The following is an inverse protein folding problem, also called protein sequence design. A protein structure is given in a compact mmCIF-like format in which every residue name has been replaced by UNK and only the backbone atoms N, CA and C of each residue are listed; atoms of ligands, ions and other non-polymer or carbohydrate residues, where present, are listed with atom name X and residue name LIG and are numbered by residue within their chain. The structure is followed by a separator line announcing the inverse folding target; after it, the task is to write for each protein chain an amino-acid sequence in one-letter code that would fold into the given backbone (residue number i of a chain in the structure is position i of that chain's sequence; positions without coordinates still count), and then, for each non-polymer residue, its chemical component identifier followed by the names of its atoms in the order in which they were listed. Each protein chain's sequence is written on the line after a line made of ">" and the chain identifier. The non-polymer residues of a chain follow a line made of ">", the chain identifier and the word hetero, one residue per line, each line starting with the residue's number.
data_IF_508775924135
#
_entry.id   IF_508775924135
#
_cell.length_a   1.000
_cell.length_b   1.000
_cell.length_c   1.000
_cell.angle_alpha   90.00
_cell.angle_beta   90.00
_cell.angle_gamma   90.00
#
_symmetry.space_group_name_H-M   'P 1'
#
loop_
_entity.id
_entity.type
_entity.pdbx_description
1 polymer ?
#
# COMPACT_ATOMS: atom_id res chain seq x y z
N UNK A 1 -4.28 13.67 -2.27
CA UNK A 1 -4.40 12.94 -1.53
C UNK A 1 -3.26 13.04 -0.12
N UNK A 2 -3.71 13.09 1.04
CA UNK A 2 -2.50 13.15 1.45
C UNK A 2 -2.89 11.75 2.38
N UNK A 3 -1.56 10.98 3.36
CA UNK A 3 -1.98 9.92 4.45
C UNK A 3 -0.31 10.63 5.44
N UNK A 4 -0.81 9.76 6.36
CA UNK A 4 -0.30 9.87 7.86
C UNK A 4 -0.29 8.23 8.39
N UNK A 5 0.76 8.31 8.57
CA UNK A 5 1.33 6.36 9.09
C UNK A 5 1.06 6.28 10.40
N UNK A 6 0.16 5.83 11.07
CA UNK A 6 -0.14 5.41 12.18
C UNK A 6 0.11 4.11 13.17
N UNK A 7 0.81 3.29 12.44
CA UNK A 7 1.42 2.15 12.79
C UNK A 7 2.39 1.43 11.84
N UNK A 8 3.23 1.26 12.34
CA UNK A 8 4.46 0.09 11.17
C UNK A 8 3.82 -1.30 11.89
N UNK A 9 3.79 -2.15 10.68
CA UNK A 9 3.22 -3.33 10.64
C UNK A 9 4.44 -4.69 10.24
N UNK A 10 4.76 -5.61 11.17
CA UNK A 10 5.91 -6.50 10.49
C UNK A 10 5.36 -7.29 9.32
N UNK A 11 4.01 -7.76 9.12
CA UNK A 11 3.86 -8.26 7.79
C UNK A 11 2.32 -7.82 7.49
N UNK A 12 1.79 -7.88 5.99
CA UNK A 12 0.56 -7.83 5.48
C UNK A 12 0.43 -9.37 4.91
N UNK A 13 -1.72 -9.43 4.65
CA UNK A 13 -1.79 -10.09 3.53
C UNK A 13 -2.78 -8.98 2.39
N UNK A 14 -2.38 -9.37 0.89
CA UNK A 14 -2.50 -8.18 0.42
C UNK A 14 -3.69 -8.63 -1.07
N UNK A 15 -4.98 -8.17 -1.40
CA UNK A 15 -5.13 -8.01 -2.73
C UNK A 15 -5.34 -6.97 -3.51
N UNK A 16 -5.32 -6.72 -4.63
CA UNK A 16 -5.07 -5.08 -5.58
C UNK A 16 -6.46 -5.28 -6.14
N UNK A 17 -7.07 -5.89 -6.49
CA UNK A 17 -8.28 -5.67 -7.11
C UNK A 17 -9.54 -6.48 -5.99
N UNK A 18 -9.01 -6.87 -5.29
CA UNK A 18 -10.41 -7.82 -4.52
C UNK A 18 -10.85 -8.84 -4.83
N UNK A 19 -10.45 -9.09 -6.70
CA UNK A 19 -11.56 -9.82 -7.29
C UNK A 19 -11.06 -11.70 -6.72
N UNK A 20 -12.16 -12.04 -6.33
CA UNK A 20 -12.16 -13.39 -5.65
C UNK A 20 -11.01 -14.41 -6.39
N UNK A 21 -10.63 -14.61 -7.46
CA UNK A 21 -9.57 -15.56 -8.16
C UNK A 21 -8.11 -15.05 -7.82
N UNK A 22 -7.98 -13.62 -7.48
CA UNK A 22 -6.75 -12.99 -7.36
C UNK A 22 -6.06 -13.47 -6.47
N UNK A 23 -4.61 -14.25 -6.15
CA UNK A 23 -4.36 -14.69 -5.56
C UNK A 23 -3.95 -13.87 -3.86
N UNK A 24 -3.88 -14.59 -2.65
CA UNK A 24 -3.30 -13.49 -2.11
C UNK A 24 -1.53 -13.45 -2.07
N UNK A 25 -1.42 -12.19 -1.57
CA UNK A 25 0.24 -11.62 -2.17
C UNK A 25 0.66 -10.98 -0.24
N UNK A 26 1.37 -11.88 -0.05
CA UNK A 26 2.48 -11.23 1.16
C UNK A 26 3.41 -10.38 1.52
N UNK A 27 2.94 -9.14 1.92
CA UNK A 27 4.28 -8.57 2.01
C UNK A 27 4.85 -7.85 3.41
N UNK A 28 6.26 -8.08 3.47
CA UNK A 28 7.11 -7.91 5.49
C UNK A 28 7.71 -6.48 5.17
N UNK A 29 7.41 -5.84 6.68
CA UNK A 29 8.54 -4.98 6.60
C UNK A 29 9.98 -4.93 6.80
N UNK A 30 10.81 -4.57 6.33
CA UNK A 30 11.82 -4.88 5.87
C UNK A 30 12.55 -3.46 5.56
N UNK A 31 13.86 -3.63 5.00
CA UNK A 31 14.95 -2.47 4.59
C UNK A 31 15.03 -1.57 3.21
N UNK A 32 13.82 -2.38 2.73
CA UNK A 32 13.44 -2.04 1.34
C UNK A 32 11.84 -2.20 1.01
N UNK A 33 11.21 -2.45 2.35
CA UNK A 33 9.69 -2.33 1.86
C UNK A 33 8.66 -2.30 3.06
N UNK A 34 8.09 -1.36 3.42
CA UNK A 34 7.47 -0.56 4.48
C UNK A 34 6.00 -1.48 4.26
N UNK A 35 5.74 -1.79 5.61
CA UNK A 35 4.13 -2.18 5.70
C UNK A 35 3.43 -1.10 6.97
N UNK A 36 2.54 -0.65 6.38
CA UNK A 36 2.06 0.75 7.52
C UNK A 36 0.18 0.35 7.42
N UNK A 37 -0.07 0.79 8.20
CA UNK A 37 -1.64 1.24 8.61
C UNK A 37 -1.16 2.87 8.74
N UNK A 38 -2.54 3.29 8.17
CA UNK A 38 -2.55 4.47 7.74
C UNK A 38 -4.06 5.02 7.67
N UNK A 39 -4.05 6.55 7.89
CA UNK A 39 -5.24 7.62 8.08
C UNK A 39 -4.97 8.48 6.05
N UNK A 40 -6.07 8.34 5.68
CA UNK A 40 -5.66 8.84 4.50
C UNK A 40 -6.97 10.03 4.27
N UNK A 41 -6.64 11.18 3.30
CA UNK A 41 -7.19 12.53 3.28
C UNK A 41 -7.71 13.10 1.95
N UNK A 42 -8.65 12.82 1.43
CA UNK A 42 -8.94 13.08 0.39
C UNK A 42 -8.81 14.68 0.17
N UNK A 43 -8.72 15.53 -1.23
CA UNK A 43 -8.48 16.56 -1.47
C UNK A 43 -9.55 17.18 -0.90
N UNK A 44 -10.08 18.34 -0.37
CA UNK A 44 -10.89 18.60 0.46
C UNK A 44 -11.56 18.64 2.09
N UNK A 45 -10.85 17.61 2.30
CA UNK A 45 -11.14 16.75 3.69
C UNK A 45 -10.58 17.30 4.88
N UNK A 46 -9.45 18.04 4.48
CA UNK A 46 -9.17 19.05 5.42
C UNK A 46 -7.94 18.22 6.10
N UNK A 47 -7.84 17.99 7.70
CA UNK A 47 -7.70 17.29 8.38
C UNK A 47 -8.75 16.34 9.14
N UNK A 48 -9.73 16.05 8.60
CA UNK A 48 -10.82 15.03 8.83
C UNK A 48 -10.27 14.25 7.78
N UNK A 49 -10.11 12.60 8.64
CA UNK A 49 -9.83 11.55 8.02
C UNK A 49 -11.17 10.97 6.97
N UNK A 50 -10.53 10.60 6.05
CA UNK A 50 -11.46 9.85 5.05
C UNK A 50 -11.55 8.94 5.19
N UNK A 51 -10.68 7.95 5.62
CA UNK A 51 -10.36 6.28 5.55
C UNK A 51 -9.15 6.10 6.19
N UNK A 52 -9.20 4.72 6.95
CA UNK A 52 -8.28 4.15 6.87
C UNK A 52 -7.77 3.11 6.12
N UNK A 53 -6.47 2.78 5.83
CA UNK A 53 -6.42 1.58 5.31
C UNK A 53 -4.73 1.01 5.87
N UNK A 54 -4.50 -0.47 5.48
CA UNK A 54 -2.87 -0.66 5.23
C UNK A 54 -2.47 -0.01 4.23
N UNK A 55 -1.15 0.18 3.69
CA UNK A 55 -0.40 0.34 2.37
C UNK A 55 1.04 -0.37 2.58
N UNK A 56 1.20 -0.62 1.50
CA UNK A 56 2.50 -1.11 0.91
C UNK A 56 3.22 -0.44 0.42
N UNK A 57 4.85 -0.11 0.38
CA UNK A 57 5.96 0.94 -0.08
C UNK A 57 6.45 0.05 -0.21
N UNK A 58 7.34 -0.29 -1.46
CA UNK A 58 8.56 -1.34 -1.87
C UNK A 58 9.27 -0.69 -3.18
N UNK A 59 10.35 -1.27 -2.81
CA UNK A 59 11.36 -0.79 -4.29
C UNK A 59 10.95 -1.67 -5.28
N UNK A 60 10.75 -2.82 -4.84
CA UNK A 60 10.67 -3.62 -6.12
C UNK A 60 9.17 -3.89 -6.64
N UNK A 61 9.22 -4.46 -7.17
CA UNK A 61 7.73 -4.81 -7.77
C UNK A 61 7.05 -5.77 -7.14
N UNK A 62 5.92 -5.87 -6.37
CA UNK A 62 5.25 -6.57 -5.38
C UNK A 62 4.16 -8.05 -6.25
N UNK A 63 3.89 -7.38 -7.31
CA UNK A 63 3.39 -8.34 -8.52
C UNK A 63 3.53 -8.09 -9.79
N UNK A 64 4.91 -9.16 -10.16
CA UNK A 64 5.54 -8.94 -11.16
C UNK A 64 4.50 -9.78 -12.40
N UNK A 65 2.80 -10.44 -11.72
CA UNK A 65 2.18 -10.74 -13.02
C UNK A 65 1.39 -9.55 -13.56
N UNK A 66 0.85 -8.78 -13.06
CA UNK A 66 -0.05 -7.72 -12.98
C UNK A 66 1.15 -6.67 -13.65
N UNK A 67 0.37 -6.17 -15.02
CA UNK A 67 0.95 -5.39 -15.65
C UNK A 67 0.95 -3.91 -15.09
N UNK A 68 3.02 -3.75 -15.27
CA UNK A 68 3.68 -2.29 -14.79
C UNK A 68 3.91 -2.35 -13.29
N UNK A 69 4.71 -1.95 -13.09
CA UNK A 69 5.48 -2.42 -11.36
C UNK A 69 4.18 -1.76 -10.69
N UNK A 70 4.34 -2.40 -9.62
CA UNK A 70 3.35 -2.80 -7.97
C UNK A 70 4.01 -2.87 -7.17
N UNK A 71 4.76 -1.56 -6.82
CA UNK A 71 5.59 -0.72 -5.91
C UNK A 71 4.90 0.06 -4.63
N UNK A 72 3.25 -0.06 -5.05
CA UNK A 72 2.51 0.90 -3.50
C UNK A 72 1.32 0.48 -3.83
N UNK A 73 0.85 -0.24 -2.75
CA UNK A 73 -0.69 -0.82 -2.77
C UNK A 73 -1.26 -0.24 -1.49
N UNK A 74 -2.77 0.13 -1.47
CA UNK A 74 -3.73 0.49 -0.93
C UNK A 74 -4.84 -0.39 -0.60
N UNK A 75 -4.76 -1.00 0.39
CA UNK A 75 -5.97 -1.58 0.81
C UNK A 75 -7.52 -1.20 0.48
N UNK A 76 -8.20 -2.25 -0.49
CA UNK A 76 -9.44 -1.55 -0.40
C UNK A 76 -9.16 -0.32 -1.40
N UNK A 77 -8.51 0.14 -2.17
CA UNK A 77 -8.40 1.15 -2.98
C UNK A 77 -7.54 0.95 -4.07
N UNK A 78 -6.67 0.00 -4.22
CA UNK A 78 -5.92 -0.44 -5.10
C UNK A 78 -4.53 -0.64 -5.59
N UNK A 79 -3.60 -1.06 -6.43
CA UNK A 79 -2.23 -1.19 -6.86
C UNK A 79 -1.88 0.11 -7.28
N UNK A 80 -0.56 0.04 -7.77
CA UNK A 80 -0.08 1.27 -8.56
C UNK A 80 1.72 1.08 -8.58
N UNK A 81 1.79 2.08 -9.46
CA UNK A 81 3.38 2.47 -8.95
C UNK A 81 4.03 3.61 -8.53
N UNK A 82 4.51 4.01 -7.61
CA UNK A 82 5.38 4.87 -6.76
C UNK A 82 7.07 4.96 -7.05
N UNK A 83 7.17 6.17 -7.05
CA UNK A 83 8.75 6.71 -7.29
C UNK A 83 9.33 6.43 -5.58
N UNK A 84 9.86 5.34 -5.02
CA UNK A 84 10.52 5.46 -4.03
C UNK A 84 12.12 5.43 -3.36
N UNK A 85 12.30 5.79 -2.34
CA UNK A 85 13.76 5.82 -2.12
C UNK A 85 13.64 5.64 -0.20
N UNK A 86 14.90 4.19 -0.56
CA UNK A 86 15.33 3.60 0.53
C UNK A 86 16.72 4.00 0.77
N UNK A 87 16.98 4.86 1.54
CA UNK A 87 18.44 5.12 2.22
C UNK A 87 18.94 3.66 2.93
#
# INVERSE_FOLDING_TARGET
>A
MRWDPSALLSSTTFKCTGAAGEPLKAAETGDKTVVIFADFYRQGDGNDESFTAQMIVSETDLDPVAPGVQNVWVQGVGCGTAITNFN
#
